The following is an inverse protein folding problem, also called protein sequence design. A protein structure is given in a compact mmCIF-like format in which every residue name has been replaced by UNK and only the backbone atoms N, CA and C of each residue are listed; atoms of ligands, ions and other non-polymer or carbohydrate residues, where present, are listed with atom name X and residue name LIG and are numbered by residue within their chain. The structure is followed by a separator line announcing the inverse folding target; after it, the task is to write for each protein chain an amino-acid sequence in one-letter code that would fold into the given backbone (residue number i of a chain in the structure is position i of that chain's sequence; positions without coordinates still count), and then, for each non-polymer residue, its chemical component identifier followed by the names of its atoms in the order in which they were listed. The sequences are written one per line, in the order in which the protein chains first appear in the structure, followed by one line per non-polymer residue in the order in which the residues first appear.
data_IF_748792815399
#
_entry.id   IF_748792815399
#
_cell.length_a   1.000
_cell.length_b   1.000
_cell.length_c   1.000
_cell.angle_alpha   90.00
_cell.angle_beta   90.00
_cell.angle_gamma   90.00
#
_symmetry.space_group_name_H-M   'P 1'
#
loop_
_entity.id
_entity.type
_entity.pdbx_description
1 polymer ?
#
# COMPACT_ATOMS: atom_id res chain seq x y z
N UNK A 1 -9.19 0.53 -2.47
CA UNK A 1 -8.43 1.57 -2.76
C UNK A 1 -9.11 2.56 -3.70
N UNK A 2 -9.35 3.74 -3.51
CA UNK A 2 -9.23 4.56 -4.24
C UNK A 2 -8.35 5.90 -4.87
N UNK A 3 -8.34 6.02 -6.61
CA UNK A 3 -7.31 7.18 -6.68
C UNK A 3 -7.78 8.63 -5.97
N UNK A 4 -8.40 8.85 -5.88
CA UNK A 4 -8.22 10.31 -4.80
C UNK A 4 -8.17 10.19 -3.54
N UNK A 5 -7.93 9.13 -3.26
CA UNK A 5 -7.60 8.71 -1.57
C UNK A 5 -5.85 9.18 -1.37
N UNK A 6 -5.61 8.11 -2.94
CA UNK A 6 -3.94 8.18 -3.13
C UNK A 6 -3.71 9.74 -3.11
N UNK A 7 -4.22 10.39 -4.07
CA UNK A 7 -3.62 11.69 -4.59
C UNK A 7 -3.82 12.35 -3.20
N UNK A 8 -4.93 12.09 -2.98
CA UNK A 8 -4.87 13.15 -1.13
C UNK A 8 -4.09 12.94 -0.10
N UNK A 9 -3.37 11.68 -0.01
CA UNK A 9 -2.11 11.00 0.45
C UNK A 9 -0.84 11.54 -0.09
N UNK A 10 -0.51 11.57 -1.15
CA UNK A 10 0.75 12.04 -2.27
C UNK A 10 0.99 13.57 -2.20
N UNK A 11 -0.69 14.44 -2.01
CA UNK A 11 -0.88 15.49 -2.22
C UNK A 11 -0.46 16.37 -3.54
N UNK A 12 -0.68 15.13 -4.45
CA UNK A 12 -0.85 15.67 -6.00
C UNK A 12 -2.01 16.08 -6.29
N UNK A 13 -2.49 17.20 -7.06
CA UNK A 13 -3.42 17.91 -7.30
C UNK A 13 -3.67 18.06 -9.17
N UNK A 14 -2.63 17.26 -9.54
CA UNK A 14 -2.76 16.87 -11.40
C UNK A 14 -3.08 15.65 -11.30
N UNK A 15 -3.78 15.00 -12.40
CA UNK A 15 -3.68 13.97 -13.50
C UNK A 15 -3.02 13.01 -14.50
N UNK A 16 -1.78 14.42 -14.38
CA UNK A 16 -0.57 13.66 -15.65
C UNK A 16 -0.56 11.99 -15.17
N UNK A 17 -0.17 11.55 -13.56
CA UNK A 17 0.12 10.13 -13.13
C UNK A 17 -1.28 9.83 -12.90
N UNK A 18 -2.62 9.72 -13.32
CA UNK A 18 -3.63 9.12 -12.93
C UNK A 18 -3.17 7.58 -13.28
N UNK A 19 -2.75 7.03 -14.48
CA UNK A 19 -2.67 6.23 -14.66
C UNK A 19 -1.54 5.17 -13.76
N UNK A 20 -0.67 5.75 -14.00
CA UNK A 20 0.57 4.95 -12.94
C UNK A 20 0.42 5.14 -11.53
N UNK A 21 -0.99 6.03 -10.80
CA UNK A 21 -1.13 5.73 -9.27
C UNK A 21 -2.19 4.46 -9.10
N UNK A 22 -3.04 3.93 -10.12
CA UNK A 22 -4.09 3.37 -10.56
C UNK A 22 -3.20 2.00 -10.57
N UNK A 23 -2.37 1.61 -11.77
CA UNK A 23 -1.07 0.71 -11.55
C UNK A 23 -0.50 0.58 -10.24
N UNK A 24 -0.32 1.27 -9.01
CA UNK A 24 0.52 1.50 -7.89
C UNK A 24 -0.72 0.65 -7.18
N UNK A 25 -1.87 1.37 -7.27
CA UNK A 25 -3.00 0.72 -5.98
C UNK A 25 -3.31 -0.74 -6.47
N UNK A 26 -3.11 -1.05 -7.90
CA UNK A 26 -3.34 -2.77 -8.30
C UNK A 26 -2.20 -3.55 -7.63
N UNK A 27 -0.80 -3.30 -7.96
CA UNK A 27 0.25 -3.94 -7.53
C UNK A 27 0.44 -3.79 -6.05
N UNK A 28 0.31 -2.81 -5.31
CA UNK A 28 -0.04 -3.03 -4.01
C UNK A 28 -1.30 -3.81 -3.09
N UNK A 29 -2.23 -3.75 -3.67
CA UNK A 29 -3.43 -4.64 -3.24
C UNK A 29 -3.14 -6.56 -3.77
N UNK A 30 -2.78 -6.58 -4.90
CA UNK A 30 -1.94 -7.49 -4.67
C UNK A 30 -0.74 -8.27 -4.02
N UNK A 31 -0.01 -7.38 -3.76
CA UNK A 31 1.30 -7.96 -2.80
C UNK A 31 0.30 -8.01 -1.73
N UNK A 32 -0.37 -7.11 -1.24
CA UNK A 32 -0.69 -7.90 0.50
C UNK A 32 -1.28 -8.39 0.31
N UNK A 33 -2.25 -9.10 -0.63
CA UNK A 33 -3.36 -10.24 -0.72
C UNK A 33 -1.80 -11.54 -0.36
N UNK A 34 -1.45 -11.20 -1.53
CA UNK A 34 -0.05 -12.41 -1.51
C UNK A 34 0.24 -12.53 -0.20
N UNK A 35 0.64 -11.61 0.75
CA UNK A 35 1.02 -12.07 2.00
C UNK A 35 0.23 -12.50 2.96
N UNK A 36 -0.96 -12.07 3.06
CA UNK A 36 -1.83 -12.13 4.41
C UNK A 36 -3.28 -13.21 3.72
N UNK A 37 -3.31 -13.11 2.08
CA UNK A 37 -4.37 -14.11 1.87
C UNK A 37 -6.09 -12.68 1.66
N UNK A 38 -7.01 -13.22 1.43
CA UNK A 38 -8.16 -12.13 1.95
C UNK A 38 -9.15 -12.92 3.23
N UNK A 39 -8.48 -13.31 3.84
CA UNK A 39 -9.62 -13.30 5.06
C UNK A 39 -9.65 -11.97 5.95
N UNK A 40 -8.68 -10.87 6.07
CA UNK A 40 -8.79 -9.71 6.68
C UNK A 40 -10.25 -8.59 5.63
N UNK A 41 -10.64 -8.98 4.77
CA UNK A 41 -11.61 -8.58 4.03
C UNK A 41 -12.87 -8.83 4.35
N UNK A 42 -13.34 -9.54 5.73
CA UNK A 42 -14.37 -9.98 6.57
C UNK A 42 -14.49 -9.30 7.68
N UNK A 43 -13.31 -8.39 8.05
CA UNK A 43 -12.94 -7.26 9.03
C UNK A 43 -12.77 -5.73 8.57
N UNK A 44 -14.20 -4.97 8.77
CA UNK A 44 -13.82 -3.62 8.58
C UNK A 44 -12.57 -2.85 9.32
N UNK A 45 -12.20 -3.48 10.55
CA UNK A 45 -11.06 -2.78 11.29
C UNK A 45 -9.49 -3.42 10.74
N UNK A 46 -9.92 -4.74 10.37
CA UNK A 46 -8.66 -4.72 9.88
C UNK A 46 -8.59 -4.98 7.91
N UNK A 47 -9.64 -4.33 7.49
CA UNK A 47 -9.43 -3.61 6.28
C UNK A 47 -8.77 -2.22 6.07
N UNK A 48 -9.36 -1.73 7.60
CA UNK A 48 -8.38 -0.25 7.76
C UNK A 48 -7.60 -0.17 7.66
N UNK A 49 -6.68 -1.56 8.36
CA UNK A 49 -5.53 -1.63 8.23
C UNK A 49 -4.62 -1.95 7.03
N UNK A 50 -5.18 -2.82 6.36
CA UNK A 50 -4.46 -3.18 4.87
C UNK A 50 -4.34 -1.93 4.13
N UNK A 51 -5.56 -0.93 4.17
CA UNK A 51 -5.57 0.76 3.73
C UNK A 51 -4.57 1.28 4.39
N UNK A 52 -3.83 1.16 5.19
CA UNK A 52 -2.64 2.38 6.28
C UNK A 52 -1.79 1.52 5.51
N UNK A 53 -1.60 0.70 5.31
CA UNK A 53 -0.10 -0.41 4.60
C UNK A 53 0.03 -0.13 3.33
N UNK A 54 -1.24 -0.25 2.29
CA UNK A 54 -1.23 -0.45 0.98
C UNK A 54 -0.88 0.88 0.74
N UNK A 55 -1.58 2.16 1.79
CA UNK A 55 -1.07 3.45 1.24
C UNK A 55 0.04 4.02 0.96
N UNK A 56 1.15 3.41 2.36
CA UNK A 56 2.28 3.40 2.55
C UNK A 56 3.25 2.97 1.54
N UNK A 57 2.96 1.54 1.21
CA UNK A 57 3.31 0.60 0.07
C UNK A 57 2.98 1.77 -1.22
N UNK A 58 2.24 2.35 -1.78
CA UNK A 58 2.05 2.95 -2.66
C UNK A 58 2.97 4.47 -2.39
N UNK A 59 3.25 4.67 -1.85
CA UNK A 59 4.19 6.30 -1.61
C UNK A 59 5.57 5.86 -1.27
N UNK A 60 6.09 4.81 -1.23
CA UNK A 60 7.70 4.01 -1.30
C UNK A 60 7.23 4.03 -2.51
N UNK A 61 6.26 3.21 -3.64
CA UNK A 61 6.39 2.89 -4.77
C UNK A 61 6.42 4.16 -5.67
N UNK A 62 5.57 5.29 -5.15
CA UNK A 62 6.04 6.53 -5.76
C UNK A 62 7.21 6.82 -5.99
N UNK A 63 7.56 7.45 -4.52
CA UNK A 63 8.69 8.15 -3.90
C UNK A 63 10.22 7.42 -4.66
N UNK A 64 10.15 6.02 -5.14
CA UNK A 64 11.15 5.64 -5.31
C UNK A 64 11.17 4.78 -7.17
N UNK A 65 10.18 5.86 -7.60
CA UNK A 65 10.16 5.25 -9.42
C UNK A 65 11.48 5.31 -9.88
N UNK A 66 12.42 5.96 -9.33
CA UNK A 66 14.06 5.51 -9.60
C UNK A 66 14.91 4.61 -9.57
N UNK A 67 15.50 3.82 -10.30
CA UNK A 67 16.45 2.38 -9.38
C UNK A 67 17.03 2.15 -9.07
N UNK A 68 17.55 3.51 -8.41
CA UNK A 68 18.54 3.44 -7.15
C UNK A 68 17.50 2.94 -5.65
N UNK A 69 17.74 1.58 -5.56
CA UNK A 69 17.66 1.29 -4.40
C UNK A 69 18.89 1.75 -3.61
N UNK A 70 18.55 2.88 -2.96
CA UNK A 70 18.75 3.47 -1.69
C UNK A 70 19.12 2.26 -0.73
N UNK A 71 20.02 1.56 -0.07
CA UNK A 71 20.07 0.49 0.79
C UNK A 71 20.19 0.66 2.11
N UNK A 72 18.93 1.98 2.12
CA UNK A 72 18.20 2.27 3.65
C UNK A 72 16.70 1.80 3.55
N UNK A 73 15.98 1.06 3.02
CA UNK A 73 15.27 0.63 3.03
C UNK A 73 14.68 0.49 4.45
N UNK A 74 14.54 1.42 5.25
CA UNK A 74 13.64 1.39 7.05
C UNK A 74 12.91 0.11 6.93
N UNK A 75 13.22 -1.03 7.22
CA UNK A 75 12.24 -1.97 7.44
C UNK A 75 10.95 -1.39 8.21
N UNK A 76 9.83 -1.07 8.08
CA UNK A 76 9.07 -0.09 8.66
C UNK A 76 8.39 -1.07 9.84
N UNK A 77 8.71 -1.14 10.59
CA UNK A 77 8.25 -2.02 12.09
C UNK A 77 6.44 -2.41 12.10
N UNK A 78 5.86 -1.40 11.67
CA UNK A 78 4.63 -0.64 11.47
C UNK A 78 3.97 -1.46 10.34
N UNK A 79 4.58 -1.40 9.41
CA UNK A 79 4.11 -2.33 7.97
C UNK A 79 4.17 -3.57 8.19
N UNK A 80 5.63 -4.08 8.67
CA UNK A 80 4.95 -5.87 9.26
C UNK A 80 4.57 -6.06 10.35
N UNK A 81 4.31 -5.32 11.33
CA UNK A 81 3.15 -5.43 12.56
C UNK A 81 1.97 -6.07 11.73
N UNK A 82 1.81 -4.89 10.71
CA UNK A 82 0.29 -5.09 10.48
C UNK A 82 -0.22 -6.09 10.05
N UNK A 83 1.04 -6.38 8.73
CA UNK A 83 0.65 -7.74 7.88
C UNK A 83 0.89 -8.71 8.63
N UNK A 84 1.96 -9.37 9.94
CA UNK A 84 1.61 -10.52 10.63
C UNK A 84 0.18 -9.88 11.18
N UNK A 85 -0.35 -9.37 11.47
CA UNK A 85 -1.50 -9.11 12.22
C UNK A 85 -2.56 -9.77 10.88
N UNK A 86 -2.92 -9.15 9.88
CA UNK A 86 -3.51 -9.42 9.01
C UNK A 86 -3.27 -11.12 8.72
N UNK A 87 -2.26 -11.35 8.54
CA UNK A 87 -2.03 -12.74 7.45
C UNK A 87 -2.81 -14.27 9.11
N UNK A 88 -3.35 -13.77 9.99
CA UNK A 88 -3.53 -14.34 11.12
C UNK A 88 -5.37 -14.27 10.80
N UNK A 89 -5.94 -13.57 10.04
CA UNK A 89 -7.28 -13.78 9.38
C UNK A 89 -7.90 -14.83 8.56
N UNK A 90 -6.68 -16.05 8.36
CA UNK A 90 -6.53 -17.06 7.73
C UNK A 90 -7.95 -17.55 7.24
#
# INVERSE_FOLDING_TARGET
MTLDKVKQHLRIDFDEDNDYLSDLIEVSDIYIESCVGEGYKNNEKAIKLADLVQLKLIQDMYDNRGTFISNNTKKDIIVTTILDKLSNFS
#
